data_IF_197613621354
#
_entry.id   IF_197613621354
#
_cell.length_a   1.000
_cell.length_b   1.000
_cell.length_c   1.000
_cell.angle_alpha   90.00
_cell.angle_beta   90.00
_cell.angle_gamma   90.00
#
_symmetry.space_group_name_H-M   'P 1'
#
loop_
_entity.id
_entity.type
_entity.pdbx_description
1 polymer ?
#
# COMPACT_ATOMS: atom_id res chain seq x y z
N UNK A 1 17.40 1.91 -3.35
CA UNK A 1 17.05 2.45 -2.63
C UNK A 1 16.60 1.80 -1.04
N UNK A 2 17.11 1.96 -0.17
CA UNK A 2 16.39 0.83 1.32
C UNK A 2 14.63 1.73 1.50
N UNK A 3 13.90 0.95 1.16
CA UNK A 3 12.78 1.37 1.08
C UNK A 3 12.38 1.56 3.17
N UNK A 4 12.17 2.31 3.82
CA UNK A 4 12.00 2.55 4.86
C UNK A 4 11.14 3.33 5.57
N UNK A 5 10.16 3.40 5.09
CA UNK A 5 8.69 4.23 5.42
C UNK A 5 7.52 3.87 4.03
N UNK A 6 6.16 3.34 4.92
CA UNK A 6 5.45 2.41 3.77
C UNK A 6 4.13 3.08 4.11
N UNK A 7 3.54 4.13 3.54
CA UNK A 7 1.82 5.04 4.30
C UNK A 7 0.90 3.91 3.23
N UNK A 8 -0.25 3.58 3.85
CA UNK A 8 -1.14 2.99 3.40
C UNK A 8 -2.44 3.88 3.95
N UNK A 9 -3.03 4.69 2.67
CA UNK A 9 -3.76 5.63 2.55
C UNK A 9 -5.05 4.96 1.93
N UNK A 10 -6.07 4.72 3.33
CA UNK A 10 -7.32 3.71 2.54
C UNK A 10 -8.87 4.22 3.68
N UNK A 11 -9.61 4.07 2.69
CA UNK A 11 -11.13 4.71 3.28
C UNK A 11 -11.85 3.56 4.10
N UNK A 12 -11.52 3.39 5.28
CA UNK A 12 -12.33 2.71 6.28
C UNK A 12 -13.73 2.83 6.60
N UNK A 13 -14.06 3.60 6.13
CA UNK A 13 -15.51 3.68 5.90
C UNK A 13 -16.35 2.40 4.81
N UNK A 14 -15.21 2.39 4.01
CA UNK A 14 -15.71 1.73 2.66
C UNK A 14 -15.58 0.42 2.42
N UNK A 15 -15.72 -0.41 3.44
CA UNK A 15 -15.01 -1.73 4.12
C UNK A 15 -13.78 -2.39 3.03
N UNK A 16 -12.76 -1.48 2.55
CA UNK A 16 -11.49 -1.91 2.79
C UNK A 16 -10.48 -2.34 3.40
N UNK A 17 -10.83 -2.36 4.60
CA UNK A 17 -10.44 -2.72 5.85
C UNK A 17 -9.21 -4.51 5.74
N UNK A 18 -10.26 -5.26 5.04
CA UNK A 18 -9.66 -6.96 5.41
C UNK A 18 -8.84 -7.21 4.01
N UNK A 19 -8.63 -6.04 2.98
CA UNK A 19 -7.67 -6.06 1.86
C UNK A 19 -6.60 -5.39 2.38
N UNK A 20 -6.47 -3.83 2.74
CA UNK A 20 -5.27 -3.30 3.26
C UNK A 20 -4.54 -3.74 4.72
N UNK A 21 -4.95 -4.40 5.34
CA UNK A 21 -4.35 -4.95 6.49
C UNK A 21 -3.62 -6.38 6.23
N UNK A 22 -4.28 -7.04 4.95
CA UNK A 22 -3.51 -7.87 4.06
C UNK A 22 -2.40 -7.61 3.53
N UNK A 23 -2.44 -6.27 2.90
CA UNK A 23 -1.35 -5.71 2.04
C UNK A 23 -0.29 -5.65 2.94
N UNK A 24 -0.86 -4.84 4.30
CA UNK A 24 0.19 -4.36 5.22
C UNK A 24 0.64 -5.48 5.92
N UNK A 25 0.20 -6.32 5.89
CA UNK A 25 0.89 -7.95 6.38
C UNK A 25 2.16 -8.66 5.64
N UNK A 26 1.61 -8.61 4.27
CA UNK A 26 2.47 -9.16 3.11
C UNK A 26 3.95 -8.02 3.33
N UNK A 27 3.44 -6.78 3.34
CA UNK A 27 4.49 -5.92 3.05
C UNK A 27 5.73 -5.81 4.20
N UNK A 28 4.92 -5.86 5.83
CA UNK A 28 5.73 -6.17 6.59
C UNK A 28 6.81 -7.24 6.86
N UNK A 29 6.03 -8.86 6.06
CA UNK A 29 6.54 -9.80 5.88
C UNK A 29 8.24 -9.87 5.03
N UNK A 30 7.96 -8.82 3.87
CA UNK A 30 8.65 -8.92 3.04
C UNK A 30 10.11 -7.49 2.85
N UNK A 31 9.54 -6.43 3.87
CA UNK A 31 10.49 -5.97 4.06
C UNK A 31 10.54 -5.13 5.72
N UNK A 32 11.05 -6.03 6.73
CA UNK A 32 10.74 -5.94 7.95
C UNK A 32 11.84 -5.15 8.39
N UNK A 33 12.54 -4.13 7.90
CA UNK A 33 13.22 -2.81 8.15
C UNK A 33 12.60 -1.46 7.58
N UNK A 34 11.01 -1.68 6.94
CA UNK A 34 10.29 -1.14 6.25
C UNK A 34 9.01 -0.42 7.52
N UNK A 35 8.81 0.87 7.84
CA UNK A 35 8.14 0.87 8.82
C UNK A 35 6.30 0.70 7.84
N UNK A 36 5.52 -0.05 8.36
CA UNK A 36 4.19 -0.09 7.55
C UNK A 36 3.09 0.80 8.13
N UNK A 37 2.76 2.03 7.62
CA UNK A 37 1.27 2.55 8.37
C UNK A 37 0.36 2.78 7.62
N UNK A 38 -0.98 2.34 8.45
CA UNK A 38 -2.02 2.43 7.60
C UNK A 38 -2.61 3.81 8.14
N UNK A 39 -2.92 4.92 6.97
CA UNK A 39 -3.53 6.42 7.20
C UNK A 39 -5.17 6.01 6.75
N UNK A 40 -5.97 6.27 7.66
CA UNK A 40 -7.51 6.03 7.35
C UNK A 40 -7.62 7.55 6.42
N UNK A 41 -8.07 7.61 5.37
CA UNK A 41 -8.57 8.59 4.70
C UNK A 41 -10.05 8.71 4.33
N UNK A 42 -10.73 9.38 3.76
CA UNK A 42 -12.20 9.64 3.45
C UNK A 42 -12.17 9.41 1.67
N UNK A 43 -14.02 9.35 1.67
CA UNK A 43 -13.71 9.19 0.16
C UNK A 43 -13.85 8.37 -1.20
N UNK A 44 -13.73 6.97 -0.58
CA UNK A 44 -13.25 5.82 -0.94
C UNK A 44 -12.08 5.47 -1.77
N UNK A 45 -10.93 6.62 -1.56
CA UNK A 45 -9.41 6.42 -2.24
C UNK A 45 -8.48 5.28 -1.70
N UNK A 46 -8.16 4.82 -2.71
CA UNK A 46 -6.81 4.31 -1.73
C UNK A 46 -5.25 4.46 -2.52
N UNK A 47 -4.17 4.67 -1.79
CA UNK A 47 -2.96 5.64 -2.32
C UNK A 47 -1.79 4.72 -1.06
N UNK A 48 -0.91 4.41 -2.02
CA UNK A 48 0.00 3.71 -1.29
C UNK A 48 1.21 4.61 -1.85
N UNK A 49 1.69 4.84 -0.41
CA UNK A 49 3.28 5.74 -0.67
C UNK A 49 4.35 4.58 0.30
N UNK A 50 5.52 4.92 -0.53
CA UNK A 50 6.65 4.83 -0.18
C UNK A 50 7.88 5.80 0.03
N UNK A 51 8.56 5.78 1.18
CA UNK A 51 9.64 6.91 1.70
C UNK A 51 8.81 8.32 1.12
N UNK A 52 7.89 9.03 0.81
CA UNK A 52 6.96 9.99 0.60
C UNK A 52 6.75 9.95 -1.12
N UNK A 53 7.03 8.69 -1.54
CA UNK A 53 6.50 8.95 -3.01
C UNK A 53 5.24 8.01 -3.21
N UNK A 54 3.95 8.51 -3.67
CA UNK A 54 2.89 7.79 -4.38
C UNK A 54 3.64 6.84 -4.99
N UNK A 55 3.26 5.60 -4.84
CA UNK A 55 3.69 4.77 -5.93
C UNK A 55 2.37 4.11 -6.36
N UNK A 56 1.25 4.57 -5.94
CA UNK A 56 0.30 3.64 -6.70
C UNK A 56 -1.27 4.57 -5.76
N UNK A 57 -2.17 4.64 -6.66
CA UNK A 57 -3.55 5.44 -6.51
C UNK A 57 -4.50 4.32 -7.15
N UNK A 58 -5.88 3.80 -6.65
CA UNK A 58 -6.63 3.26 -7.20
C UNK A 58 -8.05 4.23 -8.15
N UNK A 59 -7.94 5.17 -7.63
CA UNK A 59 -8.19 6.48 -8.34
C UNK A 59 -8.05 6.41 -9.84
N UNK A 60 -6.90 5.77 -10.17
CA UNK A 60 -6.78 5.93 -11.56
C UNK A 60 -6.98 4.38 -11.92
N UNK A 61 -6.81 3.11 -11.59
CA UNK A 61 -7.25 1.83 -12.05
C UNK A 61 -8.72 1.72 -12.42
N UNK A 62 -9.28 2.26 -11.17
CA UNK A 62 -10.68 2.06 -11.49
C UNK A 62 -11.34 0.46 -10.53
N UNK A 63 -10.20 -0.40 -10.43
CA UNK A 63 -10.81 -1.73 -9.52
C UNK A 63 -9.66 -2.30 -8.60
N UNK A 64 -10.04 -3.71 -7.90
CA UNK A 64 -9.21 -3.35 -6.22
C UNK A 64 -8.37 -4.67 -6.93
N UNK A 65 -6.80 -3.76 -6.74
CA UNK A 65 -6.01 -4.87 -6.55
C UNK A 65 -5.82 -5.82 -5.53
N UNK A 66 -5.10 -7.10 -5.67
CA UNK A 66 -4.91 -7.68 -4.66
C UNK A 66 -3.91 -7.78 -3.71
N UNK A 67 -3.56 -7.94 -3.02
CA UNK A 67 -2.43 -7.77 -2.33
C UNK A 67 -0.87 -8.43 -2.89
N UNK A 68 -1.02 -9.40 -3.43
CA UNK A 68 -0.16 -9.75 -4.42
C UNK A 68 0.45 -9.28 -5.53
N UNK A 69 -0.45 -8.44 -6.22
CA UNK A 69 -0.38 -7.60 -7.36
C UNK A 69 0.00 -6.45 -6.87
N UNK A 70 -0.21 -5.81 -6.07
CA UNK A 70 0.56 -4.51 -5.37
C UNK A 70 2.06 -4.47 -4.78
N UNK A 71 2.23 -6.03 -4.12
CA UNK A 71 3.81 -6.06 -3.84
C UNK A 71 4.45 -6.53 -5.47
N UNK A 72 3.41 -7.17 -6.03
CA UNK A 72 4.69 -7.25 -7.58
C UNK A 72 4.99 -5.81 -8.10
N UNK A 73 4.23 -5.16 -8.20
CA UNK A 73 4.42 -3.85 -8.80
C UNK A 73 5.29 -2.78 -7.74
N UNK A 74 4.76 -2.98 -6.23
CA UNK A 74 5.64 -2.49 -5.63
C UNK A 74 7.16 -2.47 -5.95
N UNK A 75 7.76 -4.11 -6.04
CA UNK A 75 8.86 -4.70 -6.35
C UNK A 75 9.08 -4.54 -7.47
N UNK A 76 8.43 -4.47 -8.79
CA UNK A 76 8.81 -3.66 -9.81
C UNK A 76 9.19 -2.04 -10.05
N UNK A 77 9.05 -1.50 -9.01
CA UNK A 77 9.08 -0.01 -9.20
C UNK A 77 10.48 -0.09 -8.16
N UNK A 78 10.22 -0.42 -7.40
CA UNK A 78 11.59 -0.28 -6.02
C UNK A 78 12.34 -1.21 -6.13
N UNK A 79 13.12 -1.98 -6.85
CA UNK A 79 14.10 -2.87 -6.84
C UNK A 79 15.11 -2.41 -5.71
N UNK A 80 15.46 -3.47 -4.39
CA UNK A 80 16.27 -3.19 -3.90
C UNK A 80 17.65 -2.63 -3.93
#
# INVERSE_FOLDING_TARGET
MPVRWIDIALCVGCNYQPRAAALAATLREAYPQATVTLTPTGGGRFELSVDGRLLFSKHELGRHLQPGEALTLLQRLTPD
#
